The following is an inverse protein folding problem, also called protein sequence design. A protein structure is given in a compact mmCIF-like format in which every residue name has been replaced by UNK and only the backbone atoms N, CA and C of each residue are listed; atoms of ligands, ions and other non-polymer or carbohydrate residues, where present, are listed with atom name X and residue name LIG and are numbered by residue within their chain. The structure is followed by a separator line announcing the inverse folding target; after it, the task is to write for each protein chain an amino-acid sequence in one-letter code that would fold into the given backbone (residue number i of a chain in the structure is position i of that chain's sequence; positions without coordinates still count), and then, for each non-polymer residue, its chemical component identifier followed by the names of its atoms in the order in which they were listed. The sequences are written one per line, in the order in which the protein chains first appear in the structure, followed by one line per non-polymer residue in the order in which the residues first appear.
data_IF_252039967153
#
_entry.id   IF_252039967153
#
_cell.length_a   1.000
_cell.length_b   1.000
_cell.length_c   1.000
_cell.angle_alpha   90.00
_cell.angle_beta   90.00
_cell.angle_gamma   90.00
#
_symmetry.space_group_name_H-M   'P 1'
#
loop_
_entity.id
_entity.type
_entity.pdbx_description
1 polymer ?
#
# COMPACT_ATOMS: atom_id res chain seq x y z
N UNK A 1 -53.08 9.64 48.16
CA UNK A 1 -53.34 8.51 47.38
C UNK A 1 -52.06 9.11 45.87
N UNK A 2 -51.18 7.76 45.86
CA UNK A 2 -50.00 7.89 44.86
C UNK A 2 -51.01 7.13 43.83
N UNK A 3 -51.04 7.71 42.42
CA UNK A 3 -51.71 7.75 40.76
C UNK A 3 -50.23 6.93 40.12
N UNK A 4 -49.64 6.61 40.33
CA UNK A 4 -48.66 5.96 39.32
C UNK A 4 -49.17 5.91 38.10
N UNK A 5 -48.36 6.89 37.29
CA UNK A 5 -48.43 7.15 35.54
C UNK A 5 -47.89 5.69 35.10
N UNK A 6 -48.79 5.02 34.44
CA UNK A 6 -48.02 4.23 33.72
C UNK A 6 -47.22 4.04 32.84
N UNK A 7 -46.05 3.99 32.98
CA UNK A 7 -44.55 3.43 32.14
C UNK A 7 -45.41 2.90 31.27
N UNK A 8 -45.95 3.29 30.12
CA UNK A 8 -46.37 2.08 28.73
C UNK A 8 -44.98 1.30 28.14
N UNK A 9 -44.74 -0.05 28.68
CA UNK A 9 -44.00 -0.63 28.37
C UNK A 9 -44.08 -1.42 26.88
N UNK A 10 -43.53 -0.29 26.03
CA UNK A 10 -43.36 -0.68 24.67
C UNK A 10 -42.30 -1.77 24.63
N UNK A 11 -42.42 -3.38 24.42
CA UNK A 11 -42.21 -4.61 24.42
C UNK A 11 -41.62 -4.81 23.29
N UNK A 12 -40.61 -3.75 23.10
CA UNK A 12 -39.54 -3.85 21.62
C UNK A 12 -38.35 -3.83 21.90
N UNK A 13 -37.02 -4.33 21.22
CA UNK A 13 -35.65 -4.38 21.36
C UNK A 13 -35.21 -2.63 21.76
N UNK A 14 -34.18 -1.99 22.50
CA UNK A 14 -33.19 -1.52 22.12
C UNK A 14 -33.44 -0.63 20.85
N UNK A 15 -33.09 0.43 20.54
CA UNK A 15 -32.17 0.89 19.16
C UNK A 15 -31.27 0.11 18.92
N UNK A 16 -31.00 -0.42 17.31
CA UNK A 16 -30.11 -1.58 17.07
C UNK A 16 -28.55 -0.84 17.56
N UNK A 17 -27.46 -1.32 17.91
CA UNK A 17 -26.14 -1.00 17.78
C UNK A 17 -25.77 -0.43 16.94
N UNK A 18 -24.82 0.84 17.20
CA UNK A 18 -24.13 1.49 15.76
C UNK A 18 -22.52 0.51 15.88
N UNK A 19 -22.27 0.55 14.76
CA UNK A 19 -21.00 0.19 14.69
C UNK A 19 -19.56 1.03 13.82
N UNK A 20 -18.89 0.99 13.59
CA UNK A 20 -18.09 1.56 13.61
C UNK A 20 -17.51 1.12 11.72
N UNK A 21 -17.39 2.27 11.01
CA UNK A 21 -17.13 2.33 10.13
C UNK A 21 -18.55 1.90 9.05
N UNK A 22 -19.40 2.37 9.61
CA UNK A 22 -21.30 1.19 9.14
C UNK A 22 -22.25 2.04 9.31
N UNK A 23 -23.47 1.09 8.73
CA UNK A 23 -25.21 2.19 9.14
C UNK A 23 -25.60 1.08 9.06
N UNK A 24 -26.73 1.62 9.18
CA UNK A 24 -28.10 0.42 9.78
C UNK A 24 -29.18 1.36 8.82
N UNK A 25 -29.80 0.47 8.58
CA UNK A 25 -31.50 0.62 8.08
C UNK A 25 -32.58 -0.34 9.20
N UNK A 26 -33.25 0.39 9.61
CA UNK A 26 -34.41 -0.70 10.03
C UNK A 26 -35.77 -0.73 9.63
N UNK A 27 -36.35 -1.94 9.21
CA UNK A 27 -37.10 -2.62 8.43
C UNK A 27 -38.45 -2.56 9.47
N UNK A 28 -39.35 -2.08 9.40
CA UNK A 28 -40.36 -2.22 10.54
C UNK A 28 -41.63 -3.20 10.22
N UNK A 29 -41.61 -4.37 9.85
CA UNK A 29 -42.41 -5.30 9.33
C UNK A 29 -44.24 -5.08 10.39
N UNK A 30 -45.36 -5.10 9.85
CA UNK A 30 -46.93 -4.77 10.57
C UNK A 30 -46.74 -5.70 11.42
N UNK A 31 -46.33 -6.97 11.81
CA UNK A 31 -46.58 -7.94 12.46
C UNK A 31 -45.68 -9.01 13.13
N UNK A 32 -44.94 -8.28 14.29
CA UNK A 32 -43.76 -8.71 14.46
C UNK A 32 -42.33 -9.10 15.12
N UNK A 33 -41.19 -8.50 13.61
CA UNK A 33 -40.05 -8.17 13.51
C UNK A 33 -39.63 -6.99 12.98
N UNK A 34 -39.11 -6.20 13.85
CA UNK A 34 -37.86 -4.88 13.07
C UNK A 34 -36.85 -5.67 13.23
N UNK A 35 -36.19 -5.24 11.80
CA UNK A 35 -34.61 -5.88 11.19
C UNK A 35 -34.29 -4.53 11.31
N UNK A 36 -33.05 -5.05 11.43
CA UNK A 36 -31.77 -3.74 11.37
C UNK A 36 -30.79 -4.13 10.21
N UNK A 37 -30.94 -3.60 9.29
CA UNK A 37 -29.69 -4.57 7.86
C UNK A 37 -28.88 -3.43 7.91
N UNK A 38 -27.65 -3.60 8.06
CA UNK A 38 -26.45 -3.26 8.26
C UNK A 38 -25.31 -2.89 7.29
N UNK A 39 -25.06 -2.00 6.46
CA UNK A 39 -24.04 -1.87 5.08
C UNK A 39 -22.57 -1.47 5.79
N UNK A 40 -21.50 -1.32 5.42
CA UNK A 40 -20.44 -0.58 5.67
C UNK A 40 -20.30 0.55 4.83
N UNK A 41 -19.25 1.33 5.11
CA UNK A 41 -19.03 2.74 4.31
C UNK A 41 -17.83 2.37 3.70
N UNK A 42 -17.46 3.18 2.72
CA UNK A 42 -17.19 2.77 1.07
C UNK A 42 -15.33 2.63 1.68
N UNK A 43 -14.76 1.64 1.21
CA UNK A 43 -13.36 0.90 1.70
C UNK A 43 -13.66 0.17 2.67
N UNK A 44 -14.48 -0.22 3.63
CA UNK A 44 -14.58 -1.01 4.41
C UNK A 44 -15.86 -2.41 3.85
N UNK A 45 -15.36 -3.76 4.74
CA UNK A 45 -15.99 -5.48 4.16
C UNK A 45 -17.09 -5.17 5.23
N UNK A 46 -18.24 -6.24 5.21
CA UNK A 46 -18.92 -6.34 6.48
C UNK A 46 -18.23 -7.93 6.67
N UNK A 47 -18.16 -7.86 7.80
CA UNK A 47 -17.83 -9.50 8.61
C UNK A 47 -19.25 -9.65 9.51
N UNK A 48 -19.90 -10.58 9.29
CA UNK A 48 -20.94 -11.36 10.48
C UNK A 48 -22.34 -11.62 9.75
N UNK A 49 -23.27 -11.50 10.47
CA UNK A 49 -24.88 -11.14 9.69
C UNK A 49 -25.16 -9.95 9.49
N UNK A 50 -25.28 -9.40 8.29
CA UNK A 50 -25.86 -8.19 8.00
C UNK A 50 -26.98 -7.92 8.52
N UNK A 51 -28.04 -8.25 8.90
CA UNK A 51 -29.67 -8.38 8.89
C UNK A 51 -29.87 -9.02 10.73
N UNK A 52 -30.15 -8.05 11.54
CA UNK A 52 -30.44 -8.41 12.93
C UNK A 52 -31.82 -8.37 13.30
N UNK A 53 -32.70 -9.29 13.68
CA UNK A 53 -33.63 -9.62 14.00
C UNK A 53 -34.09 -9.33 15.48
N UNK A 54 -35.04 -8.37 15.41
CA UNK A 54 -35.52 -8.55 16.83
C UNK A 54 -36.83 -9.34 17.23
N UNK A 55 -36.39 -9.95 18.54
CA UNK A 55 -37.51 -10.62 18.91
C UNK A 55 -37.51 -10.89 20.49
N UNK A 56 -38.82 -10.50 21.40
CA UNK A 56 -39.08 -10.75 22.65
C UNK A 56 -37.90 -9.63 22.97
N UNK A 57 -37.77 -8.62 22.31
CA UNK A 57 -36.67 -7.15 23.15
C UNK A 57 -35.57 -7.96 23.37
N UNK A 58 -35.18 -8.65 22.28
CA UNK A 58 -33.33 -8.92 21.79
C UNK A 58 -33.36 -9.17 20.71
N UNK A 59 -32.12 -8.81 20.16
CA UNK A 59 -31.73 -8.78 19.23
C UNK A 59 -31.22 -10.33 19.15
N UNK A 60 -31.32 -10.83 17.65
CA UNK A 60 -30.45 -12.34 17.24
C UNK A 60 -29.65 -12.40 17.27
N UNK A 61 -28.51 -11.79 17.27
CA UNK A 61 -26.96 -11.67 17.45
C UNK A 61 -26.49 -10.50 18.02
N UNK A 62 -24.92 -10.52 18.04
CA UNK A 62 -24.06 -9.88 18.14
C UNK A 62 -24.21 -8.69 16.54
N UNK A 63 -23.70 -7.21 16.41
CA UNK A 63 -24.18 -6.50 15.27
C UNK A 63 -22.51 -7.17 14.62
N UNK A 64 -23.04 -6.71 13.16
CA UNK A 64 -21.34 -7.27 12.03
C UNK A 64 -20.42 -6.02 12.32
N UNK A 65 -19.41 -6.81 12.58
CA UNK A 65 -17.93 -5.51 12.05
C UNK A 65 -18.01 -5.71 10.46
N UNK A 66 -17.10 -3.70 10.42
CA UNK A 66 -16.84 -3.33 9.07
C UNK A 66 -15.51 -2.90 9.28
N UNK A 67 -14.51 -4.24 8.66
CA UNK A 67 -12.99 -4.42 8.44
C UNK A 67 -13.07 -3.38 7.40
N UNK A 68 -11.44 -2.94 7.60
CA UNK A 68 -11.04 -1.96 6.95
C UNK A 68 -10.88 -2.76 5.38
N UNK A 69 -10.64 -1.94 4.10
CA UNK A 69 -9.80 -2.98 3.12
C UNK A 69 -8.90 -2.13 2.83
N UNK A 70 -7.68 -2.05 2.21
CA UNK A 70 -6.19 -1.36 2.02
C UNK A 70 -6.82 -1.33 0.21
N UNK A 71 -6.06 -0.25 0.08
CA UNK A 71 -6.03 -0.22 -1.70
C UNK A 71 -4.36 -1.21 -2.03
N UNK A 72 -4.74 -1.64 -2.82
CA UNK A 72 -3.75 -2.67 -3.47
C UNK A 72 -1.97 -1.49 -3.87
N UNK A 73 -1.00 -2.01 -2.66
CA UNK A 73 0.21 -1.59 -3.13
C UNK A 73 1.01 -1.56 -4.18
N UNK A 74 1.07 -0.06 -4.92
CA UNK A 74 1.68 -0.10 -6.10
C UNK A 74 3.08 -0.53 -6.02
N UNK A 75 4.21 -0.85 -6.63
CA UNK A 75 5.30 -0.78 -6.22
C UNK A 75 6.14 -0.80 -7.75
N UNK A 76 6.79 -0.09 -8.41
CA UNK A 76 7.43 0.50 -9.26
C UNK A 76 8.46 -0.61 -9.14
N UNK A 77 8.85 -1.81 -10.27
CA UNK A 77 9.84 -2.62 -10.36
C UNK A 77 9.91 -3.91 -9.14
N UNK A 78 8.71 -3.87 -9.08
CA UNK A 78 8.62 -5.05 -8.07
C UNK A 78 7.14 -5.87 -8.21
N UNK A 79 6.51 -7.10 -7.44
CA UNK A 79 5.65 -7.22 -7.29
C UNK A 79 5.01 -7.71 -5.74
N UNK A 80 3.81 -7.73 -5.41
CA UNK A 80 3.29 -8.81 -4.32
C UNK A 80 3.31 -10.61 -4.67
N UNK A 81 3.65 -10.88 -3.62
CA UNK A 81 3.62 -12.81 -3.69
C UNK A 81 2.60 -13.12 -3.56
N UNK A 82 1.65 -12.26 -3.70
CA UNK A 82 0.01 -13.08 -3.16
C UNK A 82 -0.74 -12.67 -4.80
N UNK A 83 -1.67 -13.24 -5.09
CA UNK A 83 -2.84 -13.36 -6.32
C UNK A 83 -4.03 -13.24 -5.98
N UNK A 84 -4.50 -11.81 -5.61
CA UNK A 84 -5.20 -10.97 -4.75
C UNK A 84 -5.69 -9.44 -5.24
N UNK A 85 -6.79 -9.05 -5.09
CA UNK A 85 -7.23 -7.56 -5.41
C UNK A 85 -7.89 -7.19 -4.47
N UNK A 86 -7.91 -7.55 -2.91
CA UNK A 86 -8.99 -6.63 -2.28
C UNK A 86 -7.84 -7.71 -0.41
N UNK A 87 -7.31 -6.32 0.06
CA UNK A 87 -6.05 -6.60 1.21
C UNK A 87 -7.11 -5.99 2.57
N UNK A 88 -7.86 -7.16 3.46
CA UNK A 88 -8.61 -6.78 4.63
C UNK A 88 -7.53 -6.49 5.66
N UNK A 89 -8.36 -5.35 6.91
CA UNK A 89 -7.30 -5.16 8.06
C UNK A 89 -7.38 -6.75 8.75
N UNK A 90 -5.61 -6.19 9.06
CA UNK A 90 -4.69 -7.39 9.38
C UNK A 90 -4.07 -8.14 9.02
N UNK A 91 -4.26 -8.42 7.38
CA UNK A 91 -3.89 -9.65 6.57
C UNK A 91 -2.06 -8.59 6.26
N UNK A 92 -1.48 -9.40 5.92
CA UNK A 92 -0.33 -9.33 5.74
C UNK A 92 0.13 -9.71 4.74
N UNK A 93 1.05 -8.34 3.25
CA UNK A 93 1.70 -8.90 2.18
C UNK A 93 3.14 -8.94 2.46
N UNK A 94 3.62 -9.63 1.20
CA UNK A 94 5.28 -9.54 1.29
C UNK A 94 5.19 -9.09 -0.35
N UNK A 95 6.52 -8.32 -0.54
CA UNK A 95 7.14 -7.59 -1.47
C UNK A 95 8.65 -8.45 -1.81
N UNK A 96 8.27 -8.57 -3.00
CA UNK A 96 9.41 -9.31 -4.24
C UNK A 96 10.01 -7.96 -5.26
N UNK A 97 11.22 -7.71 -5.14
CA UNK A 97 11.82 -6.68 -6.46
C UNK A 97 12.18 -7.36 -7.36
N UNK A 98 12.21 -6.77 -8.37
CA UNK A 98 12.48 -7.47 -10.07
C UNK A 98 14.11 -7.44 -9.85
N UNK A 99 14.41 -8.86 -10.88
CA UNK A 99 16.06 -8.54 -10.52
C UNK A 99 16.78 -6.97 -10.99
N UNK A 100 17.53 -6.78 -10.33
CA UNK A 100 18.41 -5.68 -10.43
C UNK A 100 17.90 -4.45 -9.67
N UNK A 101 17.00 -4.82 -8.88
CA UNK A 101 16.40 -3.91 -7.74
C UNK A 101 16.57 -4.57 -6.63
N UNK A 102 16.91 -4.00 -5.51
CA UNK A 102 16.96 -3.64 -4.14
C UNK A 102 15.91 -3.23 -3.45
N UNK A 103 15.18 -4.19 -2.36
CA UNK A 103 13.99 -3.50 -1.42
C UNK A 103 14.86 -2.52 -0.51
N UNK A 104 13.75 -1.43 -0.20
CA UNK A 104 14.23 -0.47 0.50
C UNK A 104 12.88 -0.17 1.12
N UNK A 105 13.14 -0.65 2.59
CA UNK A 105 11.93 -0.66 3.73
C UNK A 105 11.71 -2.04 3.98
N UNK A 106 10.88 -2.18 4.67
CA UNK A 106 9.83 -3.85 5.01
C UNK A 106 9.65 -4.29 4.27
N UNK A 107 10.19 -5.70 3.89
CA UNK A 107 9.65 -6.86 3.27
C UNK A 107 7.90 -7.06 3.16
N UNK A 108 7.48 -7.05 4.68
CA UNK A 108 6.02 -7.62 4.50
C UNK A 108 5.16 -6.35 5.67
N UNK A 109 4.00 -5.68 5.30
CA UNK A 109 3.55 -4.77 5.23
C UNK A 109 2.08 -5.59 5.74
N UNK A 110 1.40 -4.63 6.68
CA UNK A 110 -0.17 -5.21 7.00
C UNK A 110 -0.36 -3.81 6.69
N UNK A 111 -2.11 -4.58 6.39
CA UNK A 111 -3.27 -3.15 6.32
C UNK A 111 -3.75 -3.07 7.50
N UNK A 112 -3.63 -1.76 7.67
CA UNK A 112 -4.30 -1.48 8.93
C UNK A 112 -5.74 -0.97 9.25
N UNK A 113 -6.55 -0.56 10.16
CA UNK A 113 -8.03 -0.45 10.56
C UNK A 113 -8.63 1.09 9.99
N UNK A 114 -7.32 2.05 9.25
CA UNK A 114 -7.51 2.69 8.74
C UNK A 114 -7.32 3.51 7.33
N UNK A 115 -7.17 1.57 6.77
CA UNK A 115 -7.45 1.87 5.41
C UNK A 115 -5.76 2.23 4.57
N UNK A 116 -4.65 1.78 5.69
CA UNK A 116 -3.56 2.22 5.21
C UNK A 116 -2.47 0.83 5.11
N UNK A 117 -1.44 1.38 4.80
CA UNK A 117 -0.19 -0.11 5.15
C UNK A 117 0.99 0.44 6.47
N UNK A 118 1.49 -0.79 7.10
CA UNK A 118 1.96 -0.37 8.40
C UNK A 118 3.44 -1.44 8.01
N UNK A 119 4.42 -1.49 8.17
CA UNK A 119 4.89 0.11 7.43
C UNK A 119 4.75 0.13 6.43
N UNK A 120 4.88 1.49 5.92
CA UNK A 120 4.58 2.07 4.43
C UNK A 120 5.26 1.09 3.32
N UNK A 121 4.55 1.15 2.25
CA UNK A 121 4.90 0.49 1.26
C UNK A 121 6.14 0.65 0.91
N UNK A 122 7.13 -0.20 1.00
CA UNK A 122 8.15 -0.33 0.48
C UNK A 122 8.89 0.24 -1.13
N UNK A 123 9.61 0.69 -1.65
CA UNK A 123 10.64 1.00 -2.90
C UNK A 123 11.58 -0.27 -3.20
N UNK A 124 11.47 -0.41 -4.68
CA UNK A 124 12.37 -1.29 -5.27
C UNK A 124 13.23 -0.34 -6.33
N UNK A 125 14.34 0.23 -5.29
CA UNK A 125 15.48 0.81 -5.85
C UNK A 125 16.85 -0.01 -6.75
N UNK A 126 16.79 0.32 -8.07
CA UNK A 126 18.13 0.00 -8.74
C UNK A 126 19.31 -0.32 -7.93
N UNK A 127 19.67 -1.94 -8.54
CA UNK A 127 21.32 -1.64 -8.23
C UNK A 127 22.03 -1.80 -8.85
N UNK A 128 23.34 -1.21 -8.95
CA UNK A 128 24.66 -0.84 -9.19
C UNK A 128 24.98 -2.27 -9.25
N UNK A 129 25.16 -2.44 -10.53
CA UNK A 129 26.12 -3.97 -10.94
C UNK A 129 27.18 -3.51 -10.72
N UNK A 130 28.05 -4.62 -10.42
CA UNK A 130 29.62 -4.43 -9.89
C UNK A 130 30.18 -4.34 -11.14
N UNK A 131 31.28 -3.51 -10.88
CA UNK A 131 32.21 -2.73 -12.13
C UNK A 131 31.58 -1.54 -12.44
N UNK A 132 30.23 -1.17 -12.12
CA UNK A 132 30.13 0.23 -12.74
C UNK A 132 30.73 1.11 -12.30
N UNK A 133 31.16 0.77 -10.93
CA UNK A 133 31.70 1.78 -10.00
C UNK A 133 32.22 2.83 -10.32
N UNK A 134 32.93 2.64 -11.55
CA UNK A 134 34.25 3.90 -11.95
C UNK A 134 32.91 4.58 -13.33
N UNK A 135 32.30 4.47 -13.48
CA UNK A 135 31.27 5.12 -14.67
C UNK A 135 30.35 6.13 -13.84
N UNK A 136 29.68 5.28 -12.40
CA UNK A 136 29.08 6.18 -11.87
C UNK A 136 29.70 7.74 -11.13
N UNK A 137 31.27 6.89 -10.71
CA UNK A 137 32.09 8.10 -10.11
C UNK A 137 32.22 9.31 -11.41
N UNK A 138 32.47 8.68 -12.45
CA UNK A 138 32.50 9.55 -13.69
C UNK A 138 31.15 10.58 -14.11
N UNK A 139 30.31 10.27 -13.79
CA UNK A 139 28.43 10.78 -13.80
C UNK A 139 28.90 11.65 -12.98
N UNK A 140 28.88 11.55 -11.54
CA UNK A 140 28.54 12.20 -10.63
C UNK A 140 30.03 14.13 -10.94
N UNK A 141 31.34 13.33 -11.58
CA UNK A 141 32.44 14.34 -11.80
C UNK A 141 31.42 15.05 -12.74
N UNK A 142 31.19 14.70 -14.05
CA UNK A 142 30.21 15.34 -14.88
C UNK A 142 29.28 16.34 -14.43
N UNK A 143 28.45 15.85 -13.26
CA UNK A 143 27.64 16.99 -12.89
C UNK A 143 28.18 17.79 -11.87
N UNK A 144 28.89 18.19 -12.08
CA UNK A 144 30.11 19.58 -11.43
C UNK A 144 30.22 20.68 -12.40
N UNK A 145 29.68 20.17 -13.52
CA UNK A 145 29.87 21.02 -14.76
C UNK A 145 28.54 21.78 -15.09
N UNK A 146 29.17 22.80 -15.08
CA UNK A 146 27.42 24.17 -15.36
C UNK A 146 26.61 23.79 -16.38
N UNK A 147 27.42 23.41 -17.74
CA UNK A 147 26.29 23.25 -18.79
C UNK A 147 26.38 21.90 -19.33
N UNK A 148 25.68 21.51 -19.98
CA UNK A 148 25.64 20.44 -20.93
C UNK A 148 27.08 20.24 -22.63
N UNK A 149 26.63 21.55 -22.58
CA UNK A 149 28.37 21.81 -23.40
C UNK A 149 29.23 21.88 -22.97
N UNK A 150 29.44 22.03 -21.49
CA UNK A 150 31.06 21.75 -21.04
C UNK A 150 30.89 20.25 -20.55
N UNK A 151 30.08 19.32 -20.57
CA UNK A 151 29.79 18.04 -20.15
C UNK A 151 30.42 17.44 -21.52
N UNK A 152 30.30 17.66 -22.74
CA UNK A 152 30.46 17.24 -24.35
C UNK A 152 31.77 18.08 -24.03
N UNK A 153 32.38 19.07 -24.04
CA UNK A 153 33.64 19.29 -24.18
C UNK A 153 34.53 18.55 -23.38
N UNK A 154 34.09 18.05 -21.92
CA UNK A 154 34.76 17.11 -21.27
C UNK A 154 35.08 15.85 -21.44
N UNK A 155 34.10 15.10 -22.26
CA UNK A 155 33.53 13.96 -22.49
C UNK A 155 34.67 13.67 -24.15
N UNK A 156 34.41 15.07 -24.86
CA UNK A 156 35.58 14.98 -25.75
C UNK A 156 37.13 15.07 -25.95
N UNK A 157 37.01 16.08 -25.06
CA UNK A 157 38.75 15.86 -24.06
C UNK A 157 39.43 14.68 -23.81
N UNK A 158 38.51 13.97 -23.07
CA UNK A 158 38.74 12.31 -22.62
C UNK A 158 38.66 11.41 -23.56
N UNK A 159 38.37 11.63 -24.44
CA UNK A 159 38.01 10.94 -25.46
C UNK A 159 39.42 10.84 -26.56
N UNK A 160 39.79 12.36 -26.54
CA UNK A 160 41.17 12.52 -27.37
C UNK A 160 42.46 12.48 -26.47
N UNK A 161 42.22 11.91 -25.32
CA UNK A 161 43.48 11.62 -24.36
C UNK A 161 43.64 10.06 -24.47
N UNK A 162 42.21 9.19 -24.38
CA UNK A 162 42.35 8.18 -24.52
C UNK A 162 43.07 7.92 -25.74
N UNK A 163 42.33 8.60 -27.31
CA UNK A 163 43.07 8.01 -28.32
C UNK A 163 44.49 8.34 -28.04
N UNK A 164 44.93 9.63 -27.75
CA UNK A 164 46.46 10.02 -27.59
C UNK A 164 47.67 8.34 -27.10
N UNK A 165 47.00 8.05 -25.78
CA UNK A 165 47.49 6.77 -24.89
C UNK A 165 47.70 5.90 -25.87
N UNK A 166 46.46 5.37 -26.70
CA UNK A 166 46.93 4.26 -27.43
C UNK A 166 47.66 4.69 -28.46
N UNK A 167 47.64 5.57 -29.21
CA UNK A 167 48.31 5.81 -30.15
C UNK A 167 49.84 6.13 -30.04
N UNK A 168 50.46 5.89 -28.47
CA UNK A 168 51.79 5.91 -28.47
C UNK A 168 51.54 4.41 -28.01
N UNK A 169 51.01 3.89 -27.21
CA UNK A 169 51.40 2.76 -27.60
C UNK A 169 51.78 1.51 -28.57
N UNK A 170 50.79 2.51 -29.52
CA UNK A 170 51.23 1.65 -30.97
C UNK A 170 52.36 1.90 -31.71
N UNK A 171 52.61 3.12 -31.42
CA UNK A 171 53.81 3.56 -31.99
C UNK A 171 55.11 3.25 -30.72
N UNK A 172 54.74 2.62 -30.28
CA UNK A 172 56.13 1.90 -29.02
C UNK A 172 56.15 0.38 -29.06
N UNK A 173 55.19 0.04 -29.43
CA UNK A 173 54.63 -1.88 -30.26
C UNK A 173 55.43 -1.89 -31.10
N UNK A 174 55.26 -1.09 -32.47
CA UNK A 174 55.95 -0.63 -33.53
C UNK A 174 57.47 -0.37 -33.40
N UNK A 175 57.75 0.17 -32.71
CA UNK A 175 59.22 0.58 -32.73
C UNK A 175 59.93 -1.07 -32.35
N UNK A 176 59.42 -1.61 -31.59
CA UNK A 176 59.89 -2.95 -31.07
C UNK A 176 59.80 -4.40 -31.78
N UNK A 177 59.07 -4.37 -32.81
CA UNK A 177 58.62 -5.22 -33.87
C UNK A 177 60.08 -4.62 -35.05
#
# INVERSE_FOLDING_TARGET
LKLSHFMSSQQGCSYPPVIDHGRHKLTTHTFSANEAKYECDRGYTLVGNPILSCSYSRWSGPPPQCKAVCPTPEIEHGNLLVDKDQFVETENVTIRCDSGYALVGSQTITCLENRTWYPEVPKCEWVVPAGCEQVIAGRELMQCLPSVEDVKMALELYKLSLEIELLELQKDKAKKS
#
